data_IF_237996939040
#
_entry.id   IF_237996939040
#
_cell.length_a   1.000
_cell.length_b   1.000
_cell.length_c   1.000
_cell.angle_alpha   90.00
_cell.angle_beta   90.00
_cell.angle_gamma   90.00
#
_symmetry.space_group_name_H-M   'P 1'
#
loop_
_entity.id
_entity.type
_entity.pdbx_description
1 polymer ?
#
# COMPACT_ATOMS: atom_id res chain seq x y z
N UNK A 1 14.56 -11.44 24.20
CA UNK A 1 13.50 -11.50 24.06
C UNK A 1 12.96 -10.41 22.87
N UNK A 2 13.35 -11.17 21.38
CA UNK A 2 13.37 -9.98 20.23
C UNK A 2 11.36 -9.75 19.71
N UNK A 3 10.81 -8.64 19.75
CA UNK A 3 9.52 -8.23 20.11
C UNK A 3 9.46 -8.62 18.37
N UNK A 4 7.88 -9.32 18.65
CA UNK A 4 7.26 -9.79 17.24
C UNK A 4 7.27 -8.81 16.07
N UNK A 5 7.93 -9.02 14.98
CA UNK A 5 7.99 -7.92 14.21
C UNK A 5 6.66 -7.66 13.61
N UNK A 6 5.98 -6.11 13.33
CA UNK A 6 5.04 -6.26 12.94
C UNK A 6 4.53 -6.96 11.48
N UNK A 7 3.91 -8.22 11.42
CA UNK A 7 3.39 -8.49 10.07
C UNK A 7 2.90 -7.50 8.93
N UNK A 8 3.99 -6.90 8.21
CA UNK A 8 3.55 -5.95 7.12
C UNK A 8 2.48 -6.33 6.32
N UNK A 9 2.32 -7.67 5.49
CA UNK A 9 1.85 -8.10 5.02
C UNK A 9 -0.54 -8.13 5.24
N UNK A 10 -0.46 -7.73 6.85
CA UNK A 10 -1.66 -7.25 7.30
C UNK A 10 -1.72 -5.49 6.93
N UNK A 11 -2.89 -5.16 6.09
CA UNK A 11 -3.20 -3.87 5.40
C UNK A 11 -3.27 -2.90 6.83
N UNK A 12 -2.36 -2.22 7.04
CA UNK A 12 -2.22 -0.88 7.54
C UNK A 12 -1.87 0.44 7.00
N UNK A 13 -2.30 1.70 7.25
CA UNK A 13 -1.50 2.86 6.74
C UNK A 13 -0.30 2.58 6.59
N UNK A 14 0.46 2.41 7.75
CA UNK A 14 1.98 2.57 8.39
C UNK A 14 2.63 1.60 7.35
N UNK A 15 1.87 -0.18 7.34
CA UNK A 15 2.57 -1.33 6.61
C UNK A 15 2.78 -0.64 5.25
N UNK A 16 1.55 -0.04 4.75
CA UNK A 16 1.86 0.53 3.17
C UNK A 16 2.83 1.34 3.06
N UNK A 17 2.84 2.58 4.08
CA UNK A 17 4.35 3.34 4.08
C UNK A 17 5.57 2.54 3.68
N UNK A 18 5.74 2.31 4.76
CA UNK A 18 6.64 0.62 5.13
C UNK A 18 7.27 -0.03 4.24
N UNK A 19 5.86 -0.86 3.75
CA UNK A 19 6.35 -1.67 2.00
C UNK A 19 6.51 -0.56 0.87
N UNK A 20 6.07 0.58 0.68
CA UNK A 20 6.06 1.53 -0.15
C UNK A 20 7.65 1.96 -0.22
N UNK A 21 8.20 2.12 0.91
CA UNK A 21 9.55 2.81 0.76
C UNK A 21 10.61 1.67 -0.16
N UNK A 22 10.60 0.39 0.05
CA UNK A 22 11.38 -0.59 -0.39
C UNK A 22 11.06 -1.45 -1.62
N UNK A 23 9.41 -1.07 -1.78
CA UNK A 23 8.90 -1.50 -3.24
C UNK A 23 9.57 -1.47 -4.25
N UNK A 24 9.79 -1.89 -5.02
CA UNK A 24 10.24 -2.09 -6.56
C UNK A 24 9.10 -0.74 -7.50
N UNK A 25 9.56 -0.12 -8.24
CA UNK A 25 8.97 0.72 -8.66
C UNK A 25 8.74 -0.09 -10.26
N UNK A 26 7.46 0.36 -10.81
CA UNK A 26 7.13 -0.07 -12.00
C UNK A 26 5.42 0.98 -12.95
N UNK A 27 6.35 1.43 -13.47
CA UNK A 27 5.30 2.76 -14.24
C UNK A 27 4.96 3.49 -13.64
N UNK A 28 5.66 3.88 -12.78
CA UNK A 28 5.46 5.26 -11.81
C UNK A 28 4.90 4.77 -10.88
N UNK A 29 4.46 3.11 -10.39
CA UNK A 29 3.85 2.99 -9.03
C UNK A 29 5.00 2.00 -8.51
N UNK A 30 4.45 1.67 -7.00
CA UNK A 30 4.83 1.42 -6.54
C UNK A 30 4.29 -0.04 -5.92
N UNK A 31 4.74 -1.11 -6.11
CA UNK A 31 4.21 -2.74 -5.80
C UNK A 31 4.48 -3.32 -4.45
N UNK A 32 3.16 -2.77 -4.08
CA UNK A 32 3.28 -3.73 -2.48
C UNK A 32 2.06 -4.77 -2.36
N UNK A 33 2.36 -5.33 -1.06
CA UNK A 33 1.35 -6.79 -1.16
C UNK A 33 0.60 -6.81 0.10
N UNK A 34 -0.78 -7.55 0.50
CA UNK A 34 -1.57 -7.39 1.35
C UNK A 34 -2.37 -8.79 1.78
N UNK A 35 -2.36 -9.37 2.81
CA UNK A 35 -3.16 -10.48 2.43
C UNK A 35 -4.37 -9.79 2.23
N UNK A 36 -5.41 -11.08 1.21
CA UNK A 36 -6.97 -10.58 1.24
C UNK A 36 -7.98 -11.87 1.44
N UNK A 37 -8.98 -11.26 1.81
CA UNK A 37 -9.96 -12.34 2.45
C UNK A 37 -10.75 -12.84 0.60
N UNK A 38 -11.35 -13.67 0.53
CA UNK A 38 -11.89 -14.73 -0.39
C UNK A 38 -12.61 -14.07 -1.68
N UNK A 39 -13.14 -12.51 -1.17
CA UNK A 39 -13.36 -11.66 -2.10
C UNK A 39 -12.63 -11.04 -2.77
N UNK A 40 -11.22 -11.07 -2.53
CA UNK A 40 -9.90 -10.13 -2.83
C UNK A 40 -9.96 -8.85 -2.27
N UNK A 41 -10.62 -8.28 -1.38
CA UNK A 41 -10.53 -7.69 0.05
C UNK A 41 -9.39 -7.32 0.78
N UNK A 42 -8.68 -6.54 0.77
CA UNK A 42 -7.47 -6.07 2.05
C UNK A 42 -7.86 -6.51 3.12
N UNK A 43 -7.37 -8.16 3.46
CA UNK A 43 -7.78 -8.81 5.13
C UNK A 43 -7.03 -7.69 6.18
N UNK A 44 -8.18 -8.11 7.46
CA UNK A 44 -7.75 -7.42 8.60
C UNK A 44 -6.88 -8.16 9.87
N UNK A 45 -6.41 -9.58 9.02
CA UNK A 45 -5.13 -10.34 9.93
C UNK A 45 -4.57 -11.26 8.08
N UNK A 46 -4.15 -12.01 8.91
CA UNK A 46 -2.87 -12.82 7.93
C UNK A 46 -4.17 -14.07 7.20
N UNK A 47 -3.61 -14.33 5.63
CA UNK A 47 -4.76 -15.14 5.44
C UNK A 47 -4.25 -15.99 4.62
N UNK A 48 -4.33 -17.58 3.67
CA UNK A 48 -3.88 -17.85 2.81
C UNK A 48 -3.54 -17.23 1.56
N UNK A 49 -4.08 -15.63 1.09
CA UNK A 49 -4.37 -15.62 -0.10
C UNK A 49 -3.67 -14.51 0.11
N UNK A 50 -2.75 -13.65 -1.04
CA UNK A 50 -1.73 -12.25 -1.03
C UNK A 50 -1.95 -12.13 -2.69
N UNK A 51 -2.85 -10.25 -2.52
CA UNK A 51 -2.82 -9.60 -3.36
C UNK A 51 -1.70 -8.68 -3.55
N UNK A 52 -1.41 -8.21 -4.87
CA UNK A 52 -0.44 -7.34 -5.48
C UNK A 52 -1.13 -6.23 -5.57
N UNK A 53 -0.43 -5.02 -5.12
CA UNK A 53 -1.54 -3.91 -5.49
C UNK A 53 -0.21 -2.67 -6.09
N UNK A 54 -1.42 -1.70 -6.87
CA UNK A 54 -0.38 -0.74 -7.13
C UNK A 54 -0.40 1.04 -6.67
N UNK A 55 0.45 0.92 -5.49
CA UNK A 55 0.15 2.49 -4.86
C UNK A 55 0.52 3.90 -5.88
N UNK A 56 -0.05 4.67 -6.34
CA UNK A 56 0.32 5.66 -6.89
C UNK A 56 0.96 6.67 -5.84
N UNK A 57 2.76 6.98 -6.17
CA UNK A 57 3.17 8.02 -4.87
C UNK A 57 2.53 9.59 -5.23
N UNK A 58 1.97 9.38 -6.65
CA UNK A 58 1.19 10.87 -6.35
C UNK A 58 -0.36 10.84 -6.44
N UNK A 59 -0.88 11.62 -5.49
CA UNK A 59 -2.22 11.43 -5.03
C UNK A 59 -2.40 10.23 -4.13
N UNK A 60 -1.60 9.32 -3.43
CA UNK A 60 -1.47 8.25 -2.82
C UNK A 60 -3.07 7.57 -2.95
N UNK A 61 -3.09 6.98 -4.30
CA UNK A 61 -4.08 5.77 -4.72
C UNK A 61 -3.89 4.72 -4.45
N UNK A 62 -4.26 3.80 -3.63
CA UNK A 62 -3.83 2.30 -4.08
C UNK A 62 -4.90 1.32 -5.42
N UNK A 63 -4.28 0.67 -6.11
CA UNK A 63 -4.98 0.30 -6.63
C UNK A 63 -4.63 -1.41 -7.25
N UNK A 64 -5.62 -2.66 -7.34
CA UNK A 64 -5.86 -3.74 -7.60
C UNK A 64 -5.03 -3.98 -9.07
N UNK A 65 -4.62 -5.00 -9.18
CA UNK A 65 -4.39 -5.78 -10.22
C UNK A 65 -5.15 -5.50 -11.65
N UNK A 66 -6.36 -4.79 -11.79
CA UNK A 66 -6.81 -4.58 -12.87
C UNK A 66 -7.28 -2.78 -12.74
N UNK A 67 -6.42 -2.01 -11.88
CA UNK A 67 -6.63 -1.21 -11.51
C UNK A 67 -7.77 -0.12 -11.02
N UNK A 68 -8.38 -1.01 -10.52
CA UNK A 68 -10.09 -0.77 -9.97
C UNK A 68 -9.30 0.22 -8.17
N UNK A 69 -9.57 1.28 -8.11
CA UNK A 69 -9.46 2.00 -6.48
C UNK A 69 -10.14 1.63 -5.68
N UNK A 70 -8.64 0.41 -4.98
CA UNK A 70 -9.03 -0.09 -3.51
C UNK A 70 -9.30 1.03 -2.37
N UNK A 71 -8.36 2.04 -2.46
CA UNK A 71 -8.65 3.19 -1.12
C UNK A 71 -7.53 4.11 -2.26
N UNK A 72 -8.27 5.40 -1.33
CA UNK A 72 -7.32 6.47 -2.03
C UNK A 72 -7.60 7.56 -0.60
N UNK A 73 -6.06 7.89 -0.07
CA UNK A 73 -5.85 9.27 0.82
C UNK A 73 -4.26 9.79 0.89
N UNK A 74 -4.25 10.89 0.84
CA UNK A 74 -3.84 12.29 1.06
C UNK A 74 -2.53 11.50 1.85
N UNK A 75 -2.21 10.82 2.88
CA UNK A 75 -1.22 10.73 3.66
C UNK A 75 -0.53 9.95 2.64
N UNK A 76 -0.64 8.98 1.79
CA UNK A 76 0.66 8.45 0.79
C UNK A 76 0.84 9.10 -0.52
N UNK A 77 0.92 10.66 -0.18
CA UNK A 77 0.61 11.10 -1.73
C UNK A 77 2.37 11.84 -0.90
N UNK A 78 3.20 11.21 -1.43
CA UNK A 78 4.64 11.64 -1.39
C UNK A 78 5.21 13.05 -1.59
N UNK A 79 4.35 13.76 -2.80
CA UNK A 79 4.29 15.26 -3.28
C UNK A 79 2.88 15.97 -2.76
N UNK A 80 2.25 15.57 -1.56
CA UNK A 80 1.89 16.26 -0.95
C UNK A 80 2.53 18.02 -0.04
N UNK A 81 1.99 19.14 -0.76
CA UNK A 81 2.62 20.28 -0.27
C UNK A 81 3.73 20.64 -1.13
N UNK A 82 4.55 20.23 -2.13
CA UNK A 82 5.28 20.38 -3.18
C UNK A 82 3.99 21.23 -4.42
N UNK A 83 4.83 22.23 -4.23
CA UNK A 83 4.17 23.64 -4.82
C UNK A 83 3.40 24.19 -4.16
N UNK A 84 3.60 24.60 -2.82
CA UNK A 84 2.95 25.81 -2.38
C UNK A 84 3.95 26.84 -2.17
N UNK A 85 4.06 27.80 -2.59
CA UNK A 85 5.16 29.07 -2.51
C UNK A 85 4.46 29.28 -1.22
N UNK A 86 6.05 29.42 -0.37
CA UNK A 86 5.87 29.96 1.19
C UNK A 86 5.87 31.26 0.94
#
# INVERSE_FOLDING_TARGET
MSEPSPDLLVYSPDNLIAQAAVAPDRLGYKLVRFYVDEKGLLAKSATEHIGTFYLSPSGGTLRDMELNIVLYSAKFDIYKGLGRVS
#
